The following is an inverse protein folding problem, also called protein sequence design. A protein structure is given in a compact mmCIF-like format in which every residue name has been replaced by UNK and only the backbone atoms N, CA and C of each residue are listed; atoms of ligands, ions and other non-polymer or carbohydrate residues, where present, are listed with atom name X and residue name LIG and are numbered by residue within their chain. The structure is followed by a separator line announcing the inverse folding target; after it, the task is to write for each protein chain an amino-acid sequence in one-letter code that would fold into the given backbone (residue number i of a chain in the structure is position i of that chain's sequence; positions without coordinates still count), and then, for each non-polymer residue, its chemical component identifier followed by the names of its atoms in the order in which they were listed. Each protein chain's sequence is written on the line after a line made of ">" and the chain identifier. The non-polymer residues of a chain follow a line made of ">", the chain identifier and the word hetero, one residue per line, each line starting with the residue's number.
data_IF_805501405022
#
_entry.id   IF_805501405022
#
_cell.length_a   1.000
_cell.length_b   1.000
_cell.length_c   1.000
_cell.angle_alpha   90.00
_cell.angle_beta   90.00
_cell.angle_gamma   90.00
#
_symmetry.space_group_name_H-M   'P 1'
#
loop_
_entity.id
_entity.type
_entity.pdbx_description
1 polymer ?
#
# COMPACT_ATOMS: atom_id res chain seq x y z
N UNK A 1 -20.63 -17.91 0.21
CA UNK A 1 -20.88 -16.83 0.93
C UNK A 1 -19.25 -16.37 1.16
N UNK A 2 -18.48 -15.88 0.43
CA UNK A 2 -17.33 -15.64 0.15
C UNK A 2 -16.53 -14.55 1.45
N UNK A 3 -15.41 -15.21 2.13
CA UNK A 3 -15.06 -14.81 3.42
C UNK A 3 -13.86 -13.61 2.92
N UNK A 4 -14.02 -12.18 3.08
CA UNK A 4 -13.20 -10.96 3.13
C UNK A 4 -12.51 -10.88 3.93
N UNK A 5 -10.88 -10.49 3.87
CA UNK A 5 -10.17 -10.40 5.40
C UNK A 5 -9.54 -8.85 4.71
N UNK A 6 -9.44 -7.69 5.61
CA UNK A 6 -8.81 -6.73 5.34
C UNK A 6 -7.09 -7.14 6.36
N UNK A 7 -6.08 -7.16 5.93
CA UNK A 7 -5.09 -6.94 6.44
C UNK A 7 -4.35 -5.86 6.56
N UNK A 8 -4.03 -5.12 8.20
CA UNK A 8 -3.74 -4.14 8.38
C UNK A 8 -2.30 -3.98 8.86
N UNK A 9 -1.25 -3.88 8.43
CA UNK A 9 0.32 -3.87 9.49
C UNK A 9 0.51 -5.36 9.19
N UNK A 10 0.61 -5.60 11.04
CA UNK A 10 0.47 -7.34 10.95
C UNK A 10 -0.93 -7.71 11.11
N UNK A 11 -1.71 -7.25 12.16
CA UNK A 11 -3.42 -7.70 11.92
C UNK A 11 -3.97 -8.14 10.98
N UNK A 12 -4.80 -9.36 11.23
CA UNK A 12 -6.09 -9.69 10.00
C UNK A 12 -7.09 -9.52 10.34
N UNK A 13 -8.49 -8.87 9.48
CA UNK A 13 -9.48 -8.99 10.08
C UNK A 13 -10.48 -9.19 9.85
N UNK A 14 -11.42 -10.09 9.68
CA UNK A 14 -12.69 -10.48 8.61
C UNK A 14 -13.38 -9.36 8.67
N UNK A 15 -13.77 -8.84 7.77
CA UNK A 15 -15.24 -8.34 7.30
C UNK A 15 -16.49 -8.74 7.86
N UNK A 16 -16.80 -8.06 8.55
CA UNK A 16 -18.36 -8.07 8.99
C UNK A 16 -19.44 -7.88 8.41
N UNK A 17 -19.27 -7.86 7.36
CA UNK A 17 -20.36 -7.35 6.10
C UNK A 17 -20.06 -7.61 4.71
N UNK A 18 -20.56 -7.82 3.58
CA UNK A 18 -20.67 -7.90 2.55
C UNK A 18 -19.67 -6.33 1.87
N UNK A 19 -18.78 -6.26 1.76
CA UNK A 19 -17.93 -5.62 0.62
C UNK A 19 -18.03 -5.89 -0.60
N UNK A 20 -19.28 -4.76 -1.43
CA UNK A 20 -19.87 -4.64 -2.24
C UNK A 20 -19.16 -3.42 -3.69
N UNK A 21 -18.68 -2.41 -3.05
CA UNK A 21 -18.70 -1.11 -3.17
C UNK A 21 -17.09 -0.84 -2.47
N UNK A 22 -16.23 -0.80 -3.53
CA UNK A 22 -14.83 0.40 -3.30
C UNK A 22 -14.64 1.07 -1.87
N UNK A 23 -16.21 2.02 -1.58
CA UNK A 23 -16.25 2.85 -0.52
C UNK A 23 -16.96 1.92 0.55
N UNK A 24 -17.17 1.01 0.44
CA UNK A 24 -17.38 -0.66 1.34
C UNK A 24 -16.03 -0.25 2.07
N UNK A 25 -15.18 -0.68 1.66
CA UNK A 25 -13.89 -1.18 2.13
C UNK A 25 -12.93 0.17 2.75
N UNK A 26 -13.70 1.02 2.22
CA UNK A 26 -13.02 2.53 3.28
C UNK A 26 -14.07 2.41 4.84
N UNK A 27 -14.71 2.39 4.61
CA UNK A 27 -16.14 2.14 6.08
C UNK A 27 -15.44 0.86 6.46
N UNK A 28 -15.17 -0.10 6.19
CA UNK A 28 -15.21 -1.10 7.32
C UNK A 28 -13.34 -0.86 7.72
N UNK A 29 -12.63 -0.26 6.99
CA UNK A 29 -11.36 -0.21 7.20
C UNK A 29 -11.35 1.14 8.72
N UNK A 30 -12.48 1.90 8.34
CA UNK A 30 -12.35 3.10 9.44
C UNK A 30 -13.22 2.41 10.65
N UNK A 31 -14.05 1.97 10.37
CA UNK A 31 -14.58 0.48 11.79
C UNK A 31 -14.12 -0.23 12.32
N UNK A 32 -12.66 -0.59 11.82
CA UNK A 32 -11.81 -1.68 11.99
C UNK A 32 -10.84 -0.46 12.89
N UNK A 33 -10.64 0.20 12.36
CA UNK A 33 -9.31 1.17 12.51
C UNK A 33 -9.13 2.60 13.17
N UNK A 34 -10.40 2.39 14.65
CA UNK A 34 -10.35 3.64 15.27
C UNK A 34 -8.80 4.53 15.26
N UNK A 35 -7.93 4.07 15.11
CA UNK A 35 -6.82 4.98 15.05
C UNK A 35 -6.52 5.82 13.98
N UNK A 36 -7.18 5.23 12.81
CA UNK A 36 -6.93 5.58 11.44
C UNK A 36 -7.87 6.65 10.61
N UNK A 37 -9.32 6.72 11.29
CA UNK A 37 -10.45 7.27 10.77
C UNK A 37 -10.65 8.53 10.10
N UNK A 38 -9.35 9.07 10.32
CA UNK A 38 -9.24 10.38 9.39
C UNK A 38 -7.96 10.37 8.33
N UNK A 39 -7.58 9.36 7.83
CA UNK A 39 -6.25 9.10 7.22
C UNK A 39 -6.99 9.22 5.50
N UNK A 40 -7.11 10.04 4.83
CA UNK A 40 -7.38 10.57 3.29
C UNK A 40 -6.78 9.65 2.63
N UNK A 41 -5.44 9.11 2.71
CA UNK A 41 -4.46 8.78 1.77
C UNK A 41 -4.05 7.09 2.07
N UNK A 42 -5.34 6.38 1.85
CA UNK A 42 -5.22 4.83 2.26
C UNK A 42 -5.12 4.34 1.14
N UNK A 43 -4.19 3.29 0.83
CA UNK A 43 -4.17 2.10 -0.34
C UNK A 43 -4.48 0.92 -0.21
N UNK A 44 -5.41 0.34 -1.04
CA UNK A 44 -5.89 -0.94 -0.96
C UNK A 44 -5.53 -1.70 -1.68
N UNK A 45 -4.86 -2.35 -1.61
CA UNK A 45 -3.87 -3.28 -2.44
C UNK A 45 -4.70 -4.88 -2.54
N UNK A 46 -4.44 -5.97 -3.12
CA UNK A 46 -4.06 -7.39 -3.11
C UNK A 46 -2.71 -7.33 -3.80
N UNK A 47 -2.37 -9.04 -3.41
CA UNK A 47 -1.09 -9.78 -4.56
C UNK A 47 -1.52 -10.77 -4.74
N UNK A 48 -0.98 -10.68 -6.17
CA UNK A 48 -1.68 -11.68 -7.12
C UNK A 48 -1.17 -12.84 -6.95
N UNK A 49 -1.04 -14.02 -8.23
CA UNK A 49 -0.81 -15.40 -7.64
C UNK A 49 0.85 -14.95 -7.96
N UNK A 50 1.23 -14.11 -8.85
CA UNK A 50 2.93 -13.38 -8.93
C UNK A 50 3.59 -12.98 -7.94
N UNK A 51 2.63 -12.51 -6.98
CA UNK A 51 3.54 -11.44 -5.86
C UNK A 51 3.40 -10.34 -6.31
N UNK A 52 2.58 -9.87 -6.65
CA UNK A 52 2.70 -8.37 -7.47
C UNK A 52 1.30 -7.57 -7.06
N UNK A 53 1.67 -6.22 -6.47
CA UNK A 53 0.81 -5.37 -5.65
C UNK A 53 -0.41 -5.03 -6.92
N UNK A 54 -1.61 -5.37 -6.79
CA UNK A 54 -2.32 -4.67 -7.43
C UNK A 54 -3.55 -3.79 -6.91
N UNK A 55 -3.56 -3.19 -7.30
CA UNK A 55 -4.34 -1.36 -6.54
C UNK A 55 -6.16 -1.26 -6.66
N UNK A 56 -6.11 -1.73 -5.83
CA UNK A 56 -8.08 -1.63 -5.66
C UNK A 56 -8.37 0.19 -5.85
N UNK A 57 -8.65 0.62 -7.01
CA UNK A 57 -9.67 2.23 -7.31
C UNK A 57 -10.59 2.54 -7.26
N UNK A 58 -11.10 1.05 -7.76
CA UNK A 58 -13.08 1.23 -7.93
C UNK A 58 -13.60 -0.20 -7.43
N UNK A 59 -14.88 0.22 -8.20
CA UNK A 59 -16.02 -1.19 -7.82
C UNK A 59 -15.61 -2.13 -9.14
N UNK A 60 -15.07 -1.89 -10.23
CA UNK A 60 -14.93 -2.46 -11.12
C UNK A 60 -13.76 -3.62 -10.59
N UNK A 61 -12.38 -3.04 -10.22
CA UNK A 61 -10.89 -3.43 -9.56
C UNK A 61 -11.45 -4.68 -8.79
N UNK A 62 -12.59 -4.25 -7.54
CA UNK A 62 -12.74 -4.67 -6.12
C UNK A 62 -14.03 -6.04 -6.98
N UNK A 63 -14.70 -6.11 -7.88
CA UNK A 63 -16.04 -7.16 -8.53
C UNK A 63 -14.38 -8.30 -9.44
N UNK A 64 -13.82 -7.74 -10.05
CA UNK A 64 -12.64 -8.71 -11.11
C UNK A 64 -12.03 -9.46 -9.97
N UNK A 65 -11.70 -8.64 -9.02
CA UNK A 65 -10.51 -9.34 -7.83
C UNK A 65 -11.81 -10.13 -7.00
N UNK A 66 -12.81 -10.29 -6.81
CA UNK A 66 -13.90 -11.15 -6.21
C UNK A 66 -14.37 -12.43 -7.16
N UNK A 67 -13.91 -12.35 -8.55
CA UNK A 67 -14.19 -13.29 -9.50
C UNK A 67 -13.09 -14.43 -9.51
N UNK A 68 -12.01 -13.85 -9.17
CA UNK A 68 -10.46 -14.80 -9.21
C UNK A 68 -10.19 -15.45 -8.16
N UNK A 69 -10.57 -14.51 -6.95
CA UNK A 69 -10.86 -15.44 -5.43
C UNK A 69 -12.25 -15.99 -4.61
N UNK A 70 -12.83 -16.66 -5.42
CA UNK A 70 -14.42 -17.22 -4.88
C UNK A 70 -14.64 -17.36 -3.69
N UNK A 71 -13.71 -18.19 -3.15
CA UNK A 71 -13.59 -18.44 -1.86
C UNK A 71 -12.97 -17.44 -0.79
N UNK A 72 -12.13 -16.59 -0.52
CA UNK A 72 -11.18 -16.11 -0.25
C UNK A 72 -10.59 -15.07 -0.56
N UNK A 73 -11.07 -13.61 -0.23
CA UNK A 73 -10.46 -12.34 -0.55
C UNK A 73 -9.57 -11.80 0.64
N UNK A 74 -7.95 -11.96 0.55
CA UNK A 74 -7.85 -10.57 1.47
C UNK A 74 -6.82 -9.70 0.15
N UNK A 75 -7.46 -8.57 1.33
CA UNK A 75 -7.24 -6.97 0.99
C UNK A 75 -6.35 -6.51 1.95
N UNK A 76 -5.32 -5.54 2.07
CA UNK A 76 -4.47 -5.12 2.55
C UNK A 76 -3.96 -3.61 2.22
N UNK A 77 -4.06 -3.29 3.11
CA UNK A 77 -3.83 -1.80 3.19
C UNK A 77 -2.95 -1.33 3.74
N UNK A 78 -2.14 0.34 2.97
CA UNK A 78 -0.84 0.42 3.06
C UNK A 78 -1.19 2.40 3.38
N UNK A 79 -0.42 3.15 4.21
CA UNK A 79 -0.62 4.70 4.24
C UNK A 79 0.27 4.79 2.94
N UNK A 80 -0.40 5.58 2.16
CA UNK A 80 0.33 6.65 0.94
C UNK A 80 1.19 7.74 1.81
N UNK A 81 2.13 7.20 2.74
CA UNK A 81 3.10 8.32 3.26
C UNK A 81 3.43 9.26 2.71
N UNK A 82 3.03 10.21 2.29
CA UNK A 82 3.69 11.66 1.45
C UNK A 82 5.40 11.62 1.86
N UNK A 83 5.39 11.10 2.79
CA UNK A 83 6.96 11.65 3.58
C UNK A 83 8.18 10.28 2.98
N UNK A 84 7.39 8.91 2.28
CA UNK A 84 8.45 8.26 1.60
C UNK A 84 9.44 8.93 0.55
N UNK A 85 8.80 9.78 0.14
CA UNK A 85 9.71 10.37 -1.02
C UNK A 85 10.71 11.41 -0.55
N UNK A 86 11.06 11.79 0.65
CA UNK A 86 11.38 12.46 1.80
C UNK A 86 12.54 12.13 1.96
N UNK A 87 12.66 10.66 2.34
CA UNK A 87 13.88 9.74 2.40
C UNK A 87 14.43 9.60 1.91
N UNK A 88 13.97 8.31 0.04
CA UNK A 88 14.32 8.57 -0.62
C UNK A 88 15.28 9.15 -1.68
N UNK A 89 14.90 10.64 -1.65
CA UNK A 89 15.43 12.01 -2.36
C UNK A 89 16.50 12.35 -1.14
N UNK A 90 16.48 12.28 0.02
CA UNK A 90 17.70 12.84 0.72
C UNK A 90 18.58 11.99 0.63
N UNK A 91 18.52 10.80 0.73
CA UNK A 91 19.17 9.58 0.70
C UNK A 91 20.20 9.50 -0.59
N UNK A 92 19.10 9.73 -1.69
CA UNK A 92 20.18 10.28 -3.24
C UNK A 92 20.82 11.20 -3.04
N UNK A 93 20.45 12.22 -2.43
CA UNK A 93 20.99 13.67 -2.86
C UNK A 93 22.51 13.25 -1.74
N UNK A 94 22.69 12.59 -0.61
CA UNK A 94 23.49 12.24 0.28
C UNK A 94 24.42 11.75 -0.66
N UNK A 95 23.89 10.37 -1.54
CA UNK A 95 25.18 9.90 -1.96
C UNK A 95 25.62 10.63 -3.39
N UNK A 96 24.49 11.49 -4.04
CA UNK A 96 25.66 12.04 -5.12
C UNK A 96 26.95 13.00 -4.49
N UNK A 97 26.44 13.56 -3.13
CA UNK A 97 27.12 14.43 -2.95
C UNK A 97 28.54 13.89 -2.54
N UNK A 98 28.01 13.00 -1.61
CA UNK A 98 29.33 11.99 -1.63
C UNK A 98 30.10 11.33 -2.85
N UNK A 99 29.34 11.16 -3.51
CA UNK A 99 30.43 10.59 -4.80
C UNK A 99 30.77 11.67 -5.97
N UNK A 100 30.11 13.15 -5.65
CA UNK A 100 31.38 14.27 -6.10
C UNK A 100 32.29 14.54 -5.29
N UNK A 101 32.50 14.51 -4.13
CA UNK A 101 33.20 14.71 -3.21
C UNK A 101 34.21 13.49 -3.53
N UNK A 102 34.13 12.44 -4.02
CA UNK A 102 35.26 11.41 -4.09
C UNK A 102 35.64 11.39 -5.59
N UNK A 103 35.14 11.78 -6.25
CA UNK A 103 35.34 12.38 -7.83
C UNK A 103 36.62 13.25 -7.55
N UNK A 104 36.12 14.42 -6.75
CA UNK A 104 36.76 15.75 -6.29
C UNK A 104 38.23 15.55 -6.11
N UNK A 105 38.02 14.40 -4.74
CA UNK A 105 39.58 14.24 -4.11
C UNK A 105 40.17 13.17 -5.19
N UNK A 106 39.80 12.44 -6.14
CA UNK A 106 40.48 11.16 -7.05
C UNK A 106 40.97 12.64 -8.17
N UNK A 107 40.50 13.53 -8.74
CA UNK A 107 40.94 14.20 -9.72
C UNK A 107 42.07 15.26 -8.81
N UNK A 108 42.02 15.44 -7.61
CA UNK A 108 43.61 16.11 -7.04
C UNK A 108 44.55 15.38 -7.05
N UNK A 109 45.00 13.82 -7.34
CA UNK A 109 45.94 12.77 -7.19
C UNK A 109 46.59 12.73 -8.58
N UNK A 110 45.74 13.31 -9.61
CA UNK A 110 46.35 13.22 -10.78
C UNK A 110 47.04 14.46 -11.54
#
# INVERSE_FOLDING_TARGET
>A
MQIIKIAIQKDVYICSRPLNRFEDLRQEYQSISIQHQNKEDLIFYFVDEEGDKVVITNDYDLEDFKKQHPKFLKIRVEFRDRNNLSERVYNREITKDAMKQKIMQLLQQY
#
